data_IF_772393524515
#
_entry.id   IF_772393524515
#
_cell.length_a   1.000
_cell.length_b   1.000
_cell.length_c   1.000
_cell.angle_alpha   90.00
_cell.angle_beta   90.00
_cell.angle_gamma   90.00
#
_symmetry.space_group_name_H-M   'P 1'
#
loop_
_entity.id
_entity.type
_entity.pdbx_description
1 polymer ?
#
# COMPACT_ATOMS: atom_id res chain seq x y z
N UNK A 1 13.24 7.37 7.95
CA UNK A 1 13.22 5.81 7.37
C UNK A 1 13.37 5.85 6.43
N UNK A 2 14.34 4.51 5.96
CA UNK A 2 14.71 4.11 4.62
C UNK A 2 13.55 3.37 4.20
N UNK A 3 13.34 3.72 2.94
CA UNK A 3 11.92 3.10 2.47
C UNK A 3 12.40 2.90 0.50
N UNK A 4 12.64 1.33 0.14
CA UNK A 4 12.96 0.83 -0.65
C UNK A 4 11.53 0.57 -1.77
N UNK A 5 11.48 1.20 -2.49
CA UNK A 5 10.17 0.87 -3.49
C UNK A 5 10.90 -0.23 -5.22
N UNK A 6 10.21 -1.04 -4.99
CA UNK A 6 10.07 -1.94 -6.07
C UNK A 6 9.16 -1.24 -7.67
N UNK A 7 9.09 -0.66 -8.55
CA UNK A 7 8.17 -0.58 -9.66
C UNK A 7 8.38 1.06 -9.95
N UNK A 8 9.20 1.69 -10.98
CA UNK A 8 9.29 3.02 -11.50
C UNK A 8 8.27 3.41 -11.80
N UNK A 9 7.09 3.16 -12.04
CA UNK A 9 6.05 3.20 -12.82
C UNK A 9 5.31 4.33 -12.21
N UNK A 10 4.08 5.11 -12.65
CA UNK A 10 3.45 6.17 -12.17
C UNK A 10 3.06 5.84 -10.35
N UNK A 11 2.66 5.48 -10.60
CA UNK A 11 2.62 4.94 -8.45
C UNK A 11 3.17 4.81 -7.89
N UNK A 12 4.80 4.36 -8.28
CA UNK A 12 5.70 3.97 -7.18
C UNK A 12 6.28 5.49 -7.21
N UNK A 13 7.05 5.99 -8.58
CA UNK A 13 7.65 7.59 -8.51
C UNK A 13 6.92 8.73 -7.76
N UNK A 14 5.83 8.59 -7.95
CA UNK A 14 4.62 9.49 -7.24
C UNK A 14 4.91 9.20 -5.21
N UNK A 15 5.06 7.72 -5.22
CA UNK A 15 5.26 7.97 -3.76
C UNK A 15 6.66 7.88 -3.14
N UNK A 16 7.68 7.55 -4.15
CA UNK A 16 8.89 7.98 -4.16
C UNK A 16 8.77 9.43 -4.02
N UNK A 17 8.70 10.28 -4.76
CA UNK A 17 8.95 11.74 -4.62
C UNK A 17 7.84 12.43 -3.32
N UNK A 18 6.53 11.38 -2.93
CA UNK A 18 6.52 12.55 -1.97
C UNK A 18 7.42 11.86 -0.88
N UNK A 19 7.74 10.87 -0.37
CA UNK A 19 8.55 10.17 1.03
C UNK A 19 9.95 10.83 0.89
N UNK A 20 10.41 11.53 -0.56
CA UNK A 20 11.58 11.93 -0.59
C UNK A 20 11.55 13.44 0.16
N UNK A 21 10.34 14.29 -0.34
CA UNK A 21 10.40 15.48 -0.09
C UNK A 21 9.82 15.75 1.98
N UNK A 22 9.40 14.58 2.40
CA UNK A 22 9.03 14.12 4.10
C UNK A 22 10.57 13.61 4.12
N UNK A 23 11.65 13.77 4.06
CA UNK A 23 12.97 13.69 4.16
C UNK A 23 13.24 12.11 4.48
N UNK A 24 12.17 11.43 3.83
CA UNK A 24 13.10 10.16 4.17
C UNK A 24 13.56 9.58 3.47
N UNK A 25 14.92 8.46 3.29
CA UNK A 25 16.09 7.46 2.34
C UNK A 25 15.25 7.17 1.67
N UNK A 26 15.47 7.01 0.25
CA UNK A 26 14.10 6.55 -0.50
C UNK A 26 14.87 6.07 -1.58
N UNK A 27 15.03 4.43 -2.04
CA UNK A 27 15.28 4.22 -2.97
C UNK A 27 14.61 3.54 -3.67
N UNK A 28 14.52 3.75 -5.29
CA UNK A 28 13.21 3.26 -6.02
C UNK A 28 14.13 1.98 -7.33
N UNK A 29 13.67 0.95 -7.33
CA UNK A 29 13.82 0.30 -8.24
C UNK A 29 12.94 0.03 -9.49
N UNK A 30 13.42 0.01 -10.76
CA UNK A 30 13.07 0.16 -11.91
C UNK A 30 14.05 -0.90 -12.52
N UNK A 31 13.58 -1.95 -13.14
CA UNK A 31 13.68 -3.48 -14.32
C UNK A 31 14.70 -2.53 -15.34
N UNK A 32 13.67 -1.85 -15.89
CA UNK A 32 13.71 -1.26 -17.30
C UNK A 32 14.59 -0.14 -17.23
N UNK A 33 16.20 -0.04 -17.27
CA UNK A 33 17.76 0.22 -17.44
C UNK A 33 16.60 1.52 -17.91
N UNK A 34 16.39 1.57 -19.64
CA UNK A 34 15.72 3.01 -20.15
C UNK A 34 15.14 3.64 -19.59
N UNK A 35 14.23 3.22 -18.52
CA UNK A 35 12.97 4.18 -18.19
C UNK A 35 13.94 4.45 -16.61
N UNK A 36 14.56 3.94 -15.86
CA UNK A 36 15.10 4.23 -14.83
C UNK A 36 15.91 5.37 -15.05
N UNK A 37 16.73 5.58 -16.51
CA UNK A 37 17.69 6.82 -16.59
C UNK A 37 16.82 7.68 -17.15
N UNK A 38 15.41 7.52 -17.61
CA UNK A 38 14.85 9.05 -17.75
C UNK A 38 14.30 9.39 -16.34
N UNK A 39 14.01 8.45 -15.52
CA UNK A 39 13.64 8.92 -13.86
C UNK A 39 14.74 9.59 -13.19
N UNK A 40 15.91 9.24 -13.40
CA UNK A 40 17.17 10.04 -12.79
C UNK A 40 17.45 11.58 -13.72
N UNK A 41 17.20 11.37 -14.72
CA UNK A 41 17.24 12.71 -15.09
C UNK A 41 15.77 13.86 -14.92
N UNK A 42 14.81 13.05 -15.51
CA UNK A 42 13.51 13.98 -14.70
C UNK A 42 13.43 14.35 -13.12
N UNK A 43 13.93 13.63 -12.34
CA UNK A 43 14.18 13.37 -10.71
C UNK A 43 15.20 13.76 -10.19
N UNK A 44 16.37 14.55 -10.58
CA UNK A 44 17.72 14.43 -10.03
C UNK A 44 18.36 14.22 -8.51
N UNK A 45 16.99 14.51 -7.83
CA UNK A 45 16.64 14.25 -6.13
C UNK A 45 16.89 12.65 -5.65
N UNK A 46 16.03 11.59 -6.88
CA UNK A 46 15.50 11.08 -6.23
C UNK A 46 16.72 9.71 -6.76
N UNK A 47 16.70 8.91 -5.31
CA UNK A 47 17.71 7.47 -5.86
C UNK A 47 17.34 6.31 -6.48
N UNK A 48 17.40 6.08 -7.80
CA UNK A 48 16.83 5.33 -8.65
C UNK A 48 17.63 4.33 -9.18
N UNK A 49 17.52 2.81 -8.82
CA UNK A 49 18.52 1.75 -9.14
C UNK A 49 17.67 0.99 -10.23
N UNK A 50 18.58 0.48 -11.01
CA UNK A 50 17.81 0.21 -12.65
C UNK A 50 18.47 -1.25 -11.89
N UNK A 51 17.21 -1.89 -11.61
CA UNK A 51 17.48 -3.36 -11.21
C UNK A 51 16.37 -4.07 -11.00
N UNK A 52 15.87 -5.29 -11.79
CA UNK A 52 14.74 -5.93 -10.80
C UNK A 52 15.22 -6.90 -9.17
N UNK A 53 13.78 -5.97 -9.05
CA UNK A 53 13.26 -6.43 -7.37
C UNK A 53 13.24 -7.83 -7.19
N UNK A 54 12.83 -8.76 -8.58
CA UNK A 54 12.64 -9.94 -8.41
C UNK A 54 13.27 -10.80 -7.99
N UNK A 55 15.03 -10.45 -7.90
CA UNK A 55 16.10 -10.52 -8.17
C UNK A 55 16.52 -10.75 -6.33
N UNK A 56 17.18 -11.94 -5.85
CA UNK A 56 18.05 -11.74 -4.77
C UNK A 56 18.89 -11.00 -4.57
N UNK A 57 20.09 -10.75 -5.99
CA UNK A 57 20.62 -10.32 -6.02
C UNK A 57 20.87 -8.69 -6.22
N UNK A 58 19.77 -8.61 -6.82
CA UNK A 58 19.40 -7.09 -6.78
C UNK A 58 18.81 -6.48 -5.51
N UNK A 59 17.92 -6.91 -4.65
CA UNK A 59 17.88 -6.68 -3.67
C UNK A 59 18.73 -6.53 -2.72
N UNK A 60 19.33 -7.67 -2.60
CA UNK A 60 21.31 -7.62 -1.63
C UNK A 60 21.70 -6.23 -2.12
N UNK A 61 22.34 -5.98 -3.11
CA UNK A 61 22.91 -4.99 -3.64
C UNK A 61 22.30 -3.57 -3.31
N UNK A 62 20.98 -3.45 -3.18
CA UNK A 62 20.31 -2.56 -2.78
C UNK A 62 20.28 -2.06 -1.24
N UNK A 63 20.94 -3.32 -0.25
CA UNK A 63 21.02 -3.13 0.36
C UNK A 63 19.68 -3.44 1.96
N UNK A 64 18.44 -4.24 1.29
CA UNK A 64 17.38 -4.03 1.18
C UNK A 64 17.15 -4.62 3.06
N UNK A 65 18.60 -5.17 3.76
CA UNK A 65 18.29 -5.76 5.36
C UNK A 65 18.51 -4.24 5.89
N UNK A 66 18.82 -3.17 5.45
CA UNK A 66 18.69 -2.00 6.31
C UNK A 66 17.15 -1.64 5.85
N UNK A 67 16.70 -1.76 5.00
CA UNK A 67 15.20 -0.84 4.92
C UNK A 67 14.20 -1.21 5.85
N UNK A 68 13.56 0.02 6.36
CA UNK A 68 12.47 -0.15 7.36
C UNK A 68 11.21 -0.29 6.57
N UNK A 69 10.82 -0.04 5.28
CA UNK A 69 9.88 -0.79 5.03
C UNK A 69 10.29 -0.77 3.08
N UNK A 70 9.70 -1.95 2.73
CA UNK A 70 9.28 -2.09 1.35
C UNK A 70 8.41 -1.96 0.35
N UNK A 71 8.26 -1.43 -0.32
CA UNK A 71 7.07 -1.12 -1.49
C UNK A 71 7.10 -1.94 -2.61
N UNK A 72 6.40 -2.55 -2.71
CA UNK A 72 5.84 -3.25 -4.02
C UNK A 72 5.27 -2.85 -4.98
N UNK A 73 5.34 -1.91 -6.03
CA UNK A 73 4.08 -1.28 -6.67
C UNK A 73 4.34 -1.40 -8.11
N UNK A 74 5.03 -2.49 -8.89
CA UNK A 74 5.19 -3.11 -10.08
C UNK A 74 3.58 -2.81 -10.75
N UNK A 75 3.49 -3.24 -11.98
CA UNK A 75 2.40 -3.47 -12.85
C UNK A 75 2.15 -4.90 -12.62
N UNK A 76 2.44 -5.73 -12.03
CA UNK A 76 2.48 -7.73 -11.91
C UNK A 76 2.29 -7.19 -10.85
N UNK A 77 1.13 -8.22 -10.41
CA UNK A 77 0.59 -9.17 -9.02
C UNK A 77 1.94 -9.88 -8.71
N UNK A 78 2.20 -11.10 -10.10
CA UNK A 78 3.07 -11.87 -9.41
C UNK A 78 4.43 -11.22 -8.92
N UNK A 79 4.95 -10.58 -9.85
CA UNK A 79 6.16 -9.76 -9.33
C UNK A 79 6.13 -9.26 -7.83
N UNK A 80 4.77 -8.80 -7.32
CA UNK A 80 4.50 -7.64 -6.19
C UNK A 80 4.52 -8.82 -4.85
N UNK A 81 4.10 -10.16 -5.67
CA UNK A 81 4.25 -11.30 -4.65
C UNK A 81 5.24 -11.93 -4.37
N UNK A 82 6.40 -12.22 -5.24
CA UNK A 82 7.58 -12.29 -5.38
C UNK A 82 8.87 -11.36 -4.24
N UNK A 83 8.93 -9.99 -4.70
CA UNK A 83 9.28 -8.56 -4.04
C UNK A 83 9.17 -9.17 -2.81
N UNK A 84 7.92 -8.98 -2.20
CA UNK A 84 7.23 -8.64 -0.42
C UNK A 84 7.70 -10.43 0.18
N UNK A 85 7.84 -11.14 -0.53
CA UNK A 85 8.07 -12.76 0.01
C UNK A 85 9.89 -12.63 0.37
N UNK A 86 10.45 -12.16 -1.08
CA UNK A 86 11.56 -11.97 -0.53
C UNK A 86 11.94 -11.04 0.49
N UNK A 87 11.77 -9.62 0.42
CA UNK A 87 11.53 -9.01 1.78
C UNK A 87 11.27 -9.35 3.14
N UNK A 88 10.70 -10.41 3.23
CA UNK A 88 10.20 -10.82 4.51
C UNK A 88 10.32 -11.69 4.68
N UNK A 89 11.14 -12.72 4.03
CA UNK A 89 11.72 -14.35 4.21
C UNK A 89 13.17 -14.38 4.24
N UNK A 90 13.74 -13.50 3.19
CA UNK A 90 15.17 -13.42 2.85
C UNK A 90 15.81 -12.18 4.00
N UNK A 91 15.07 -11.20 3.57
CA UNK A 91 15.77 -9.62 3.93
C UNK A 91 14.99 -9.41 5.68
N UNK A 92 14.04 -10.25 6.20
CA UNK A 92 13.26 -9.84 7.36
C UNK A 92 13.16 -8.36 7.26
N UNK A 93 13.01 -7.61 6.27
CA UNK A 93 12.22 -6.37 5.99
C UNK A 93 10.78 -6.24 7.43
N UNK A 94 10.99 -4.99 8.17
CA UNK A 94 9.95 -4.88 9.21
C UNK A 94 8.35 -5.03 8.39
N UNK A 95 8.49 -4.07 7.67
CA UNK A 95 6.83 -3.85 7.07
C UNK A 95 7.03 -4.07 5.74
N UNK A 96 6.09 -4.71 4.73
CA UNK A 96 6.15 -5.16 3.56
C UNK A 96 4.70 -4.30 3.20
N UNK A 97 4.84 -3.31 1.96
CA UNK A 97 3.63 -2.87 1.63
C UNK A 97 3.41 -2.97 0.57
N UNK A 98 2.20 -3.62 -0.84
CA UNK A 98 1.83 -3.84 -1.41
C UNK A 98 0.69 -3.82 -2.33
N UNK A 99 1.03 -3.27 -3.70
CA UNK A 99 -0.35 -3.12 -4.63
C UNK A 99 -0.52 -4.15 -5.35
N UNK A 100 -1.87 -3.93 -5.33
CA UNK A 100 -2.40 -5.57 -6.02
C UNK A 100 -2.90 -4.40 -7.21
N UNK A 101 -3.26 -4.76 -8.19
CA UNK A 101 -3.23 -4.50 -9.47
C UNK A 101 -4.82 -5.34 -9.40
N UNK A 102 -5.00 -6.13 -9.54
CA UNK A 102 -5.95 -6.82 -10.57
C UNK A 102 -6.72 -7.72 -8.79
N UNK A 103 -8.15 -6.96 -8.33
CA UNK A 103 -8.34 -7.18 -6.92
C UNK A 103 -8.90 -9.00 -7.00
N UNK A 104 -8.82 -10.14 -8.50
CA UNK A 104 -8.60 -11.21 -8.54
C UNK A 104 -8.36 -12.00 -7.48
N UNK A 105 -7.02 -11.39 -7.41
CA UNK A 105 -5.60 -12.03 -6.67
C UNK A 105 -5.41 -11.44 -5.80
N UNK A 106 -6.60 -10.44 -4.60
CA UNK A 106 -6.27 -9.96 -3.25
C UNK A 106 -6.23 -11.04 -2.32
N UNK A 107 -6.74 -12.13 -2.69
CA UNK A 107 -6.51 -12.98 -1.38
C UNK A 107 -4.90 -13.79 -1.35
N UNK A 108 -4.20 -13.65 -2.74
CA UNK A 108 -2.38 -14.16 -2.46
C UNK A 108 -1.91 -13.02 -1.33
N UNK A 109 -2.67 -11.82 -1.37
CA UNK A 109 -1.93 -10.81 -0.53
C UNK A 109 -1.81 -11.02 0.61
N UNK A 110 -1.66 -11.71 1.23
CA UNK A 110 -1.54 -12.19 2.93
C UNK A 110 -0.08 -12.70 3.35
N UNK A 111 0.29 -12.83 4.70
CA UNK A 111 1.21 -13.03 5.45
C UNK A 111 1.99 -14.25 5.30
N UNK A 112 1.08 -15.19 4.77
CA UNK A 112 2.05 -16.88 3.82
C UNK A 112 3.29 -15.95 2.49
N UNK A 113 2.50 -14.58 2.16
CA UNK A 113 3.23 -14.09 1.06
C UNK A 113 4.23 -12.91 1.09
N UNK A 114 4.18 -12.74 3.01
CA UNK A 114 5.54 -11.58 3.41
C UNK A 114 4.53 -10.17 3.38
N UNK A 115 3.25 -10.32 3.13
CA UNK A 115 2.30 -9.02 2.86
C UNK A 115 2.04 -8.45 4.20
N UNK A 116 2.37 -7.48 5.06
CA UNK A 116 2.26 -6.58 6.00
C UNK A 116 0.68 -5.54 5.72
N UNK A 117 0.32 -5.31 4.67
CA UNK A 117 -0.46 -4.39 4.00
C UNK A 117 -1.10 -4.24 2.56
N UNK A 118 -1.57 -4.61 2.10
CA UNK A 118 -1.89 -4.65 0.85
C UNK A 118 -2.99 -3.51 0.39
N UNK A 119 -2.71 -2.79 -0.91
CA UNK A 119 -3.68 -2.11 -1.34
C UNK A 119 -4.43 -2.47 -2.88
N UNK A 120 -5.00 -2.18 -3.36
CA UNK A 120 -6.27 -2.49 -4.50
C UNK A 120 -6.72 -1.17 -4.92
N UNK A 121 -6.09 -0.25 -5.72
CA UNK A 121 -6.77 1.02 -6.13
C UNK A 121 -7.69 1.06 -7.14
N UNK A 122 -8.09 -0.54 -8.13
CA UNK A 122 -9.32 -0.71 -8.35
C UNK A 122 -10.65 -0.84 -7.60
N UNK A 123 -10.32 -1.73 -6.23
CA UNK A 123 -11.13 -1.84 -5.35
C UNK A 123 -11.36 -1.11 -4.41
N UNK A 124 -10.90 0.28 -3.60
CA UNK A 124 -10.93 1.19 -3.62
C UNK A 124 -11.40 2.56 -4.50
N UNK A 125 -11.29 2.60 -5.41
CA UNK A 125 -12.93 3.75 -6.59
C UNK A 125 -14.01 2.78 -6.58
N UNK A 126 -14.13 1.33 -7.17
CA UNK A 126 -15.29 0.74 -6.82
C UNK A 126 -15.84 0.92 -5.67
N UNK A 127 -15.48 1.21 -4.55
CA UNK A 127 -15.96 1.21 -3.21
C UNK A 127 -16.44 2.26 -3.23
N UNK A 128 -15.90 3.64 -3.58
CA UNK A 128 -16.37 4.85 -3.49
C UNK A 128 -17.29 5.29 -4.86
N UNK A 129 -17.59 4.86 -5.52
CA UNK A 129 -18.64 4.65 -6.26
C UNK A 129 -19.89 3.52 -5.86
N UNK A 130 -19.73 2.54 -5.32
CA UNK A 130 -20.64 2.15 -4.74
C UNK A 130 -21.27 3.52 -3.66
N UNK A 131 -20.61 3.77 -2.89
CA UNK A 131 -20.74 4.76 -2.00
C UNK A 131 -21.20 5.91 -2.29
N UNK A 132 -21.37 6.34 -3.69
CA UNK A 132 -21.74 7.62 -4.25
C UNK A 132 -22.97 7.22 -5.18
N UNK A 133 -23.73 5.67 -5.30
CA UNK A 133 -24.93 5.42 -5.78
C UNK A 133 -26.04 4.73 -4.33
N UNK A 134 -24.84 4.57 -3.49
CA UNK A 134 -26.10 3.79 -2.51
C UNK A 134 -25.79 5.00 -1.01
N UNK A 135 -26.91 5.76 -0.29
CA UNK A 135 -27.01 6.26 0.93
C UNK A 135 -26.61 4.81 1.88
N UNK A 136 -25.65 5.10 3.10
CA UNK A 136 -25.59 4.13 3.91
C UNK A 136 -24.69 2.92 3.93
N UNK A 137 -24.28 3.24 2.67
CA UNK A 137 -22.93 2.21 3.02
C UNK A 137 -21.91 2.27 3.68
N UNK A 138 -21.15 0.91 3.61
CA UNK A 138 -20.00 0.35 4.40
C UNK A 138 -18.79 0.13 3.64
N UNK A 139 -18.25 0.84 3.36
CA UNK A 139 -16.93 0.73 2.27
C UNK A 139 -15.31 0.41 2.89
N UNK A 140 -15.26 -0.83 2.58
CA UNK A 140 -14.00 -1.33 3.13
C UNK A 140 -12.97 -0.67 2.33
N UNK A 141 -11.97 0.46 2.97
CA UNK A 141 -10.63 1.08 2.69
C UNK A 141 -9.88 0.70 2.56
N UNK A 142 -9.27 -0.55 3.78
CA UNK A 142 -8.03 -0.93 3.46
C UNK A 142 -8.16 -2.20 4.68
N UNK A 143 -7.48 -3.68 4.35
CA UNK A 143 -7.01 -3.95 5.36
C UNK A 143 -5.94 -4.28 6.26
N UNK A 144 -5.48 -4.28 7.24
CA UNK A 144 -4.36 -3.88 8.10
C UNK A 144 -4.23 -5.22 8.87
N UNK A 145 -2.91 -4.77 9.61
CA UNK A 145 -2.10 -5.80 10.27
C UNK A 145 -2.18 -7.76 9.87
N UNK A 146 -2.13 -7.84 8.86
CA UNK A 146 -2.54 -9.14 7.78
C UNK A 146 -4.19 -9.10 7.63
N UNK A 147 -5.06 -8.85 7.94
CA UNK A 147 -6.57 -8.81 7.83
C UNK A 147 -6.73 -8.98 8.72
N UNK A 148 -6.38 -8.90 10.19
CA UNK A 148 -7.16 -8.71 11.62
C UNK A 148 -7.35 -7.47 11.82
N UNK A 149 -7.54 -6.33 11.13
CA UNK A 149 -8.15 -4.98 11.15
C UNK A 149 -8.77 -4.41 9.90
N UNK A 150 -9.90 -3.81 9.76
CA UNK A 150 -10.04 -3.29 8.40
C UNK A 150 -10.10 -1.99 9.05
N UNK A 151 -10.00 -1.07 7.91
CA UNK A 151 -10.33 0.28 7.64
C UNK A 151 -11.43 0.87 7.13
N UNK A 152 -12.54 1.00 7.24
CA UNK A 152 -13.74 1.26 6.89
C UNK A 152 -14.66 2.56 7.06
N UNK A 153 -14.99 3.23 5.98
CA UNK A 153 -15.81 4.26 6.11
C UNK A 153 -17.31 4.10 6.16
N UNK A 154 -18.24 4.63 7.11
CA UNK A 154 -19.69 4.74 7.38
C UNK A 154 -20.23 5.76 7.19
N UNK A 155 -21.12 5.87 6.06
CA UNK A 155 -22.00 7.13 5.97
C UNK A 155 -23.13 6.90 6.23
N UNK A 156 -23.62 7.40 6.94
CA UNK A 156 -24.95 7.28 7.90
C UNK A 156 -26.10 8.11 7.14
N UNK A 157 -26.78 7.36 6.67
CA UNK A 157 -28.25 8.15 6.29
C UNK A 157 -29.04 9.22 7.05
N UNK A 158 -29.45 10.23 6.36
CA UNK A 158 -29.93 11.49 6.89
C UNK A 158 -31.11 10.74 7.65
N UNK A 159 -31.77 9.72 7.85
CA UNK A 159 -32.98 8.88 8.16
C UNK A 159 -32.37 7.77 9.36
N UNK A 160 -30.54 7.98 9.76
CA UNK A 160 -30.41 6.96 10.64
C UNK A 160 -30.50 7.34 12.14
N UNK A 161 -31.36 6.48 13.32
CA UNK A 161 -31.09 6.59 14.50
C UNK A 161 -30.63 7.69 15.25
N UNK A 162 -29.51 7.59 14.77
CA UNK A 162 -28.18 8.22 15.30
C UNK A 162 -28.00 9.45 15.16
N UNK A 163 -27.99 10.03 13.94
CA UNK A 163 -28.69 11.20 13.36
C UNK A 163 -30.04 12.04 13.58
N UNK A 164 -30.84 11.24 13.91
CA UNK A 164 -31.96 11.67 14.14
C UNK A 164 -31.87 11.58 15.84
N UNK A 165 -31.30 11.10 16.65
CA UNK A 165 -31.23 11.76 17.80
C UNK A 165 -30.34 12.47 18.49
N UNK A 166 -29.30 13.13 17.24
CA UNK A 166 -28.03 14.31 17.31
C UNK A 166 -26.63 13.07 18.45
N UNK A 167 -27.01 11.84 18.31
CA UNK A 167 -26.03 11.28 19.02
C UNK A 167 -24.59 11.52 18.71
N UNK A 168 -23.45 11.97 19.65
CA UNK A 168 -22.33 12.13 19.87
C UNK A 168 -21.43 10.62 19.28
N UNK A 169 -20.79 10.38 18.71
CA UNK A 169 -19.53 9.04 18.63
C UNK A 169 -19.31 8.60 20.35
N UNK A 170 -19.52 9.33 21.29
CA UNK A 170 -19.37 8.69 22.90
C UNK A 170 -20.52 7.82 22.98
N UNK A 171 -21.98 8.27 22.55
CA UNK A 171 -22.97 7.52 22.76
C UNK A 171 -23.72 6.68 21.99
N UNK A 172 -22.53 6.46 20.96
CA UNK A 172 -22.56 4.87 20.18
C UNK A 172 -21.58 3.77 20.88
N UNK A 173 -22.97 3.06 21.25
CA UNK A 173 -22.21 1.54 21.87
C UNK A 173 -21.31 1.11 20.86
N UNK A 174 -20.44 1.53 20.29
CA UNK A 174 -19.71 0.86 19.79
C UNK A 174 -19.21 -0.47 19.99
N UNK A 175 -19.22 -1.90 19.29
CA UNK A 175 -18.51 -3.11 20.07
C UNK A 175 -16.86 -2.61 20.31
N UNK A 176 -16.25 -3.03 21.51
CA UNK A 176 -14.65 -3.26 21.90
C UNK A 176 -13.38 -3.47 21.04
N UNK A 177 -13.81 -4.10 19.96
CA UNK A 177 -13.27 -4.37 18.24
C UNK A 177 -13.43 -2.89 17.57
N UNK A 178 -14.41 -2.09 17.63
CA UNK A 178 -13.95 -0.42 16.88
C UNK A 178 -13.42 0.18 17.08
N UNK A 179 -12.70 0.95 16.31
CA UNK A 179 -11.87 1.96 17.01
C UNK A 179 -12.57 3.17 16.02
N UNK A 180 -12.79 4.24 16.83
CA UNK A 180 -13.36 5.31 15.88
C UNK A 180 -12.05 6.24 15.13
N UNK A 181 -11.48 6.69 14.14
CA UNK A 181 -10.80 7.47 13.12
C UNK A 181 -11.34 8.62 13.17
N UNK A 182 -11.23 9.91 13.81
CA UNK A 182 -11.54 10.86 12.98
C UNK A 182 -10.54 12.26 12.75
#
# INVERSE_FOLDING_TARGET
>A
MRVVIAGGGSVGTAIALDLTDRNHDVTLMEQNTGFAEKLKTQHPGLNVVAADACEYASLSAADLRSADVVIAATGDDEDNLVISWLAKQEFAVPRVITRINNSRNAWLFNEAWGVDVSVSTPALITSLVDEAVEVGSIINLMDLAHGKMRLIEVTLASTAPAVLLDQSLEDLRLDGAVRVVA
#
